data_IF_462134086213
#
_entry.id   IF_462134086213
#
_cell.length_a   1.000
_cell.length_b   1.000
_cell.length_c   1.000
_cell.angle_alpha   90.00
_cell.angle_beta   90.00
_cell.angle_gamma   90.00
#
_symmetry.space_group_name_H-M   'P 1'
#
loop_
_entity.id
_entity.type
_entity.pdbx_description
1 polymer ?
#
# COMPACT_ATOMS: atom_id res chain seq x y z
N UNK A 1 -7.08 -7.62 4.78
CA UNK A 1 -6.32 -7.85 3.37
C UNK A 1 -6.35 -8.92 2.69
N UNK A 2 -5.27 -10.09 3.39
CA UNK A 2 -5.14 -11.22 2.88
C UNK A 2 -6.66 -11.71 1.81
N UNK A 3 -7.95 -11.64 2.34
CA UNK A 3 -9.08 -11.86 1.61
C UNK A 3 -9.11 -11.01 0.55
N UNK A 4 -9.18 -9.54 0.98
CA UNK A 4 -9.54 -8.91 -0.39
C UNK A 4 -8.40 -9.13 -1.69
N UNK A 5 -7.44 -9.42 -1.13
CA UNK A 5 -6.22 -9.86 -2.63
C UNK A 5 -6.39 -11.23 -2.90
N UNK A 6 -6.96 -12.00 -2.30
CA UNK A 6 -7.43 -13.44 -2.59
C UNK A 6 -8.62 -13.25 -4.07
N UNK A 7 -9.72 -12.55 -3.50
CA UNK A 7 -10.98 -12.14 -4.40
C UNK A 7 -10.39 -11.35 -6.14
N UNK A 8 -9.39 -10.63 -6.02
CA UNK A 8 -8.63 -9.75 -6.73
C UNK A 8 -8.34 -11.28 -8.29
N UNK A 9 -8.09 -12.30 -7.48
CA UNK A 9 -7.73 -13.79 -8.57
C UNK A 9 -9.46 -14.10 -8.73
N UNK A 10 -10.65 -14.07 -8.35
CA UNK A 10 -11.97 -15.04 -8.85
C UNK A 10 -12.45 -13.73 -9.83
N UNK A 11 -12.33 -12.62 -9.96
CA UNK A 11 -13.02 -11.36 -10.38
C UNK A 11 -12.19 -11.24 -11.63
N UNK A 12 -12.89 -11.99 -12.79
CA UNK A 12 -12.34 -11.15 -14.37
C UNK A 12 -13.50 -10.15 -14.58
N UNK A 13 -12.76 -9.26 -14.37
CA UNK A 13 -12.75 -7.60 -14.69
C UNK A 13 -12.54 -6.80 -15.95
N UNK A 14 -13.54 -6.71 -16.73
CA UNK A 14 -13.25 -6.14 -18.49
C UNK A 14 -12.19 -4.85 -18.44
N UNK A 15 -10.94 -4.62 -18.54
CA UNK A 15 -9.64 -3.99 -18.43
C UNK A 15 -10.27 -2.74 -18.88
N UNK A 16 -10.12 -1.52 -18.08
CA UNK A 16 -10.28 0.17 -18.93
C UNK A 16 -9.18 0.37 -18.30
N UNK A 17 -8.06 1.29 -19.87
CA UNK A 17 -6.98 1.99 -19.80
C UNK A 17 -7.17 3.36 -19.04
N UNK A 18 -8.55 4.04 -19.00
CA UNK A 18 -8.73 5.53 -18.18
C UNK A 18 -9.30 5.17 -16.81
N UNK A 19 -8.40 6.29 -16.08
CA UNK A 19 -8.94 6.35 -14.62
C UNK A 19 -10.12 6.92 -14.73
N UNK A 20 -11.60 7.10 -14.49
CA UNK A 20 -12.32 7.97 -13.79
C UNK A 20 -12.17 8.74 -12.34
N UNK A 21 -12.78 9.89 -12.72
CA UNK A 21 -12.98 10.63 -11.45
C UNK A 21 -13.69 9.51 -10.24
N UNK A 22 -14.45 8.62 -10.90
CA UNK A 22 -15.58 7.64 -9.79
C UNK A 22 -14.19 6.56 -9.35
N UNK A 23 -14.23 6.34 -9.94
CA UNK A 23 -12.56 5.08 -10.01
C UNK A 23 -11.63 6.07 -8.82
N UNK A 24 -11.11 6.89 -9.09
CA UNK A 24 -10.27 7.83 -7.81
C UNK A 24 -10.76 7.80 -7.02
N UNK A 25 -11.53 8.24 -7.28
CA UNK A 25 -12.61 8.52 -5.32
C UNK A 25 -12.64 7.00 -4.69
N UNK A 26 -13.21 6.05 -4.95
CA UNK A 26 -13.13 4.65 -4.74
C UNK A 26 -11.79 4.50 -4.30
N UNK A 27 -11.00 4.19 -4.92
CA UNK A 27 -9.60 4.02 -4.89
C UNK A 27 -9.24 4.68 -3.52
N UNK A 28 -9.41 6.07 -3.33
CA UNK A 28 -9.26 6.79 -2.15
C UNK A 28 -10.09 6.34 -0.76
N UNK A 29 -11.80 5.70 -1.16
CA UNK A 29 -11.79 5.06 0.19
C UNK A 29 -11.38 4.32 0.41
N UNK A 30 -11.03 2.91 -0.19
CA UNK A 30 -10.01 1.92 0.04
C UNK A 30 -8.47 2.62 0.86
N UNK A 31 -8.31 3.74 0.40
CA UNK A 31 -7.02 3.98 1.36
C UNK A 31 -7.40 4.73 2.31
N UNK A 32 -8.75 5.13 2.32
CA UNK A 32 -9.06 5.75 4.13
C UNK A 32 -9.53 4.52 4.87
N UNK A 33 -10.07 3.66 4.78
CA UNK A 33 -10.00 1.83 4.90
C UNK A 33 -8.85 1.73 5.40
N UNK A 34 -7.81 2.10 5.14
CA UNK A 34 -6.36 1.11 5.36
C UNK A 34 -5.69 2.25 6.47
N UNK A 35 -6.30 3.35 6.97
CA UNK A 35 -5.90 3.76 8.38
C UNK A 35 -5.56 2.85 9.25
N UNK A 36 -7.00 1.74 9.23
CA UNK A 36 -7.07 0.62 10.18
C UNK A 36 -5.59 0.13 10.40
N UNK A 37 -4.84 -0.40 11.30
CA UNK A 37 -4.15 -1.21 11.76
C UNK A 37 -3.55 -2.21 11.36
N UNK A 38 -2.74 -2.86 10.04
CA UNK A 38 -2.68 -4.04 9.90
C UNK A 38 -3.12 -4.60 8.36
N UNK A 39 -4.07 -3.36 7.93
CA UNK A 39 -4.47 -3.02 6.91
C UNK A 39 -3.38 -2.54 6.11
N UNK A 40 -2.90 -3.44 4.44
CA UNK A 40 -2.06 -2.91 3.48
C UNK A 40 -2.75 -1.92 2.90
N UNK A 41 -2.30 -0.92 3.08
CA UNK A 41 -2.75 0.67 2.19
C UNK A 41 -2.76 0.04 0.82
N UNK A 42 -1.38 -0.43 0.13
CA UNK A 42 -1.23 -0.80 -1.14
C UNK A 42 -2.05 -1.68 -1.77
N UNK A 43 -2.51 -3.24 -0.66
CA UNK A 43 -2.85 -4.23 -1.39
C UNK A 43 -4.41 -4.06 -1.11
N UNK A 44 -4.80 -2.57 -0.57
CA UNK A 44 -6.64 -2.46 -0.59
C UNK A 44 -6.56 -1.49 -1.77
N UNK A 45 -5.96 -0.50 -2.13
CA UNK A 45 -5.96 0.59 -3.22
C UNK A 45 -5.94 -0.05 -4.67
N UNK A 46 -4.78 -1.41 -4.53
CA UNK A 46 -4.21 -1.79 -5.84
C UNK A 46 -5.56 -2.68 -5.87
N UNK A 47 -5.99 -3.41 -5.13
CA UNK A 47 -7.21 -4.15 -5.21
C UNK A 47 -8.37 -3.12 -5.94
N UNK A 48 -8.93 -2.48 -5.19
CA UNK A 48 -9.89 -1.79 -5.00
C UNK A 48 -10.16 -1.22 -6.90
N UNK A 49 -8.77 -0.76 -7.48
CA UNK A 49 -8.35 -0.40 -9.01
C UNK A 49 -8.63 -1.45 -9.48
N UNK A 50 -8.25 -2.65 -9.36
CA UNK A 50 -8.45 -4.15 -9.91
C UNK A 50 -10.18 -4.49 -10.03
N UNK A 51 -10.81 -4.05 -9.16
CA UNK A 51 -11.96 -4.41 -8.72
C UNK A 51 -13.00 -3.38 -9.78
N UNK A 52 -12.47 -2.42 -9.70
CA UNK A 52 -12.90 -1.02 -11.09
C UNK A 52 -12.65 -1.72 -12.30
N UNK A 53 -11.83 -2.55 -12.57
CA UNK A 53 -11.54 -3.25 -14.01
C UNK A 53 -10.68 -1.85 -14.47
N UNK A 54 -9.54 -1.51 -13.32
CA UNK A 54 -8.58 -0.85 -14.12
C UNK A 54 -7.37 -1.53 -14.56
N UNK A 55 -6.31 -1.58 -15.59
CA UNK A 55 -5.11 -2.98 -15.84
C UNK A 55 -3.78 -2.92 -14.01
N UNK A 56 -3.60 -3.78 -14.42
CA UNK A 56 -3.32 -3.93 -13.17
C UNK A 56 -1.70 -2.93 -12.78
N UNK A 57 -1.10 -2.37 -14.29
CA UNK A 57 0.15 -1.53 -14.12
C UNK A 57 -0.47 -0.45 -14.22
N UNK A 58 -1.95 0.51 -14.34
CA UNK A 58 -2.41 1.72 -14.26
C UNK A 58 -2.55 1.39 -12.57
N UNK A 59 -3.20 0.84 -11.77
CA UNK A 59 -3.56 0.38 -10.59
C UNK A 59 -2.30 0.66 -9.76
N UNK A 60 -1.32 -0.33 -9.86
CA UNK A 60 -0.35 -0.19 -9.36
C UNK A 60 0.49 1.41 -9.30
N UNK A 61 0.52 1.87 -10.34
CA UNK A 61 1.14 2.83 -10.58
C UNK A 61 -0.01 4.51 -9.53
N UNK A 62 -1.07 4.32 -9.58
CA UNK A 62 -2.20 4.72 -9.50
C UNK A 62 -2.07 5.07 -8.13
N UNK A 63 -1.90 3.82 -7.52
CA UNK A 63 -2.00 3.56 -5.85
C UNK A 63 -0.88 4.11 -4.92
N UNK A 64 0.41 3.87 -6.56
CA UNK A 64 2.07 4.62 -5.79
C UNK A 64 1.40 6.18 -5.69
N UNK A 65 1.17 6.88 -6.55
CA UNK A 65 1.21 8.10 -6.75
C UNK A 65 -0.11 8.71 -5.74
N UNK A 66 -0.91 8.09 -5.44
CA UNK A 66 -1.85 8.24 -4.31
C UNK A 66 -1.72 8.39 -2.98
N UNK A 67 -0.55 7.45 -2.71
CA UNK A 67 0.07 7.78 -1.43
C UNK A 67 1.24 8.54 -1.22
N UNK A 68 1.44 9.04 -2.43
CA UNK A 68 2.67 10.53 -2.18
C UNK A 68 2.22 11.53 -1.08
N UNK A 69 0.97 12.13 -1.46
CA UNK A 69 0.31 13.11 -0.74
C UNK A 69 0.15 13.09 0.59
N UNK A 70 -0.46 12.01 0.34
CA UNK A 70 -0.60 10.79 2.17
C UNK A 70 0.20 11.09 3.23
N UNK A 71 1.72 10.09 2.67
CA UNK A 71 2.32 10.17 3.55
C UNK A 71 3.17 11.55 3.71
N UNK A 72 2.82 12.71 2.82
CA UNK A 72 3.70 14.13 2.86
C UNK A 72 2.71 14.62 4.01
N UNK A 73 1.69 14.40 3.89
CA UNK A 73 0.35 14.57 4.98
C UNK A 73 0.94 14.29 6.72
N UNK A 74 0.89 13.34 6.81
CA UNK A 74 1.29 12.44 7.81
C UNK A 74 2.38 12.44 8.19
N UNK A 75 3.66 12.95 7.81
CA UNK A 75 5.04 13.89 7.98
C UNK A 75 4.85 14.93 8.51
N UNK A 76 4.55 15.61 7.97
CA UNK A 76 3.47 17.17 8.27
C UNK A 76 3.19 17.24 9.39
N UNK A 77 2.52 16.51 9.89
CA UNK A 77 1.82 15.96 10.92
C UNK A 77 2.66 15.75 12.23
N UNK A 78 3.48 14.85 11.76
CA UNK A 78 4.39 14.52 13.05
C UNK A 78 5.72 15.60 13.37
N UNK A 79 5.84 16.51 12.36
CA UNK A 79 6.61 17.55 12.43
C UNK A 79 6.63 18.41 14.06
N UNK A 80 5.75 18.16 14.59
CA UNK A 80 5.85 18.98 15.97
C UNK A 80 6.26 18.00 17.11
N UNK A 81 6.04 16.70 16.89
CA UNK A 81 6.58 15.55 17.58
C UNK A 81 7.86 15.31 17.45
N UNK A 82 8.89 15.70 16.45
CA UNK A 82 10.06 15.54 15.95
C UNK A 82 10.76 16.79 16.52
N UNK A 83 10.47 18.16 16.73
CA UNK A 83 11.12 19.63 16.91
C UNK A 83 11.04 19.59 18.52
N UNK A 84 9.55 19.20 18.99
CA UNK A 84 9.60 19.34 20.19
C UNK A 84 9.57 17.84 21.56
N UNK A 85 9.64 16.95 21.11
CA UNK A 85 10.17 15.72 21.26
C UNK A 85 11.77 15.86 22.31
N UNK A 86 11.96 15.33 23.26
CA UNK A 86 13.26 14.99 24.12
C UNK A 86 14.48 14.22 22.95
N UNK A 87 14.73 15.08 21.75
CA UNK A 87 15.69 14.40 20.81
C UNK A 87 16.86 12.98 21.17
N UNK A 88 16.95 12.34 21.63
CA UNK A 88 17.89 10.91 22.22
C UNK A 88 18.34 10.52 20.84
N UNK A 89 17.29 10.70 19.46
CA UNK A 89 17.59 9.28 18.58
C UNK A 89 17.31 9.97 16.84
N UNK A 90 18.08 11.27 16.91
CA UNK A 90 17.90 11.70 15.69
C UNK A 90 19.03 11.30 14.52
N UNK A 91 19.85 10.38 14.89
CA UNK A 91 20.83 9.70 14.54
C UNK A 91 20.42 8.53 13.59
N UNK A 92 19.62 7.65 15.26
CA UNK A 92 19.39 6.68 14.65
C UNK A 92 18.17 6.47 13.52
N UNK A 93 17.22 7.57 13.70
CA UNK A 93 16.06 8.17 12.77
C UNK A 93 16.41 8.35 11.31
N UNK A 94 17.49 8.89 11.17
CA UNK A 94 18.28 9.21 9.67
C UNK A 94 18.96 7.85 8.87
N UNK A 95 19.99 7.07 10.00
CA UNK A 95 20.03 5.90 9.29
C UNK A 95 18.70 4.91 8.83
N UNK A 96 18.02 4.66 10.02
CA UNK A 96 16.55 4.45 9.60
C UNK A 96 15.87 4.75 8.17
N UNK A 97 16.15 5.99 7.89
CA UNK A 97 15.57 6.37 6.93
C UNK A 97 16.04 5.87 5.28
N UNK A 98 17.40 5.79 5.67
CA UNK A 98 18.54 5.68 4.74
C UNK A 98 18.43 3.98 4.15
N UNK A 99 18.18 3.57 5.67
CA UNK A 99 17.82 1.60 5.32
C UNK A 99 16.30 1.43 4.45
N UNK A 100 15.44 2.35 5.30
CA UNK A 100 13.90 2.40 4.99
C UNK A 100 13.95 2.83 2.96
N UNK A 101 14.67 3.71 2.88
CA UNK A 101 14.37 3.84 1.49
C UNK A 101 15.58 3.19 0.19
N UNK A 102 16.01 2.55 0.33
CA UNK A 102 16.69 1.36 -0.13
C UNK A 102 15.92 -0.01 0.05
N UNK A 103 15.44 -0.56 0.98
CA UNK A 103 14.56 -1.41 1.62
C UNK A 103 13.39 -1.47 0.48
N UNK A 104 12.78 -0.41 0.63
CA UNK A 104 11.49 0.18 0.11
C UNK A 104 11.52 0.50 -1.31
N UNK A 105 12.46 0.91 -2.27
CA UNK A 105 12.90 0.04 -3.29
C UNK A 105 13.23 -0.84 -3.96
N UNK A 106 13.91 -1.65 -3.09
CA UNK A 106 13.46 -3.48 -3.83
C UNK A 106 12.41 -3.80 -3.61
N UNK A 107 11.59 -3.65 -2.48
CA UNK A 107 10.38 -4.40 -2.16
C UNK A 107 9.20 -3.77 -3.06
N UNK A 108 9.53 -2.50 -3.95
CA UNK A 108 9.04 -1.89 -4.56
C UNK A 108 8.64 -2.51 -6.11
N UNK A 109 9.89 -3.17 -6.30
CA UNK A 109 10.00 -4.25 -7.19
C UNK A 109 9.62 -5.39 -7.12
N UNK A 110 10.09 -5.77 -6.23
CA UNK A 110 8.73 -7.05 -5.89
C UNK A 110 7.63 -7.45 -5.84
N UNK A 111 6.79 -5.98 -5.37
CA UNK A 111 5.52 -5.58 -5.28
C UNK A 111 4.95 -5.74 -7.14
N UNK A 112 6.24 -5.10 -7.50
CA UNK A 112 5.39 -4.75 -9.17
C UNK A 112 5.38 -5.84 -9.98
N UNK A 113 6.54 -6.68 -9.08
CA UNK A 113 6.40 -8.03 -9.92
C UNK A 113 5.28 -8.83 -10.30
N UNK A 114 4.98 -8.85 -8.82
CA UNK A 114 4.05 -9.65 -8.50
C UNK A 114 2.30 -9.27 -8.56
N UNK A 115 2.56 -7.79 -9.06
CA UNK A 115 1.05 -7.29 -9.24
C UNK A 115 1.45 -7.20 -10.79
N UNK A 116 2.37 -6.88 -11.97
CA UNK A 116 2.24 -7.23 -13.10
C UNK A 116 1.82 -8.79 -13.83
N UNK A 117 2.76 -9.63 -12.83
CA UNK A 117 2.50 -10.94 -13.15
C UNK A 117 0.98 -11.47 -12.78
N UNK A 118 0.49 -10.69 -12.32
CA UNK A 118 -1.39 -11.25 -11.66
C UNK A 118 -1.03 -12.60 -10.75
N UNK A 119 0.24 -12.10 -9.83
CA UNK A 119 0.13 -12.80 -8.44
C UNK A 119 0.06 -12.24 -7.26
N UNK A 120 -0.61 -10.76 -7.70
CA UNK A 120 -0.73 -10.25 -6.19
C UNK A 120 -1.50 -11.11 -5.08
N UNK A 121 -2.82 -12.01 -5.55
CA UNK A 121 -3.04 -13.24 -4.29
C UNK A 121 -1.85 -14.18 -3.47
N UNK A 122 -0.82 -13.96 -4.09
CA UNK A 122 0.52 -14.74 -3.80
C UNK A 122 0.72 -13.95 -2.47
N UNK A 123 0.37 -12.57 -2.29
CA UNK A 123 0.92 -11.76 -0.85
C UNK A 123 0.13 -11.89 -0.47
N UNK A 124 -1.84 -12.26 -0.80
CA UNK A 124 -2.52 -12.90 0.36
C UNK A 124 -1.96 -13.68 1.26
N UNK A 125 -1.14 -14.92 1.17
CA UNK A 125 -0.45 -16.03 1.76
C UNK A 125 0.31 -15.52 3.08
N UNK A 126 1.25 -14.26 2.30
CA UNK A 126 1.45 -13.44 3.70
C UNK A 126 1.22 -12.74 4.37
N UNK A 127 0.05 -11.89 3.79
CA UNK A 127 -0.61 -10.96 4.89
C UNK A 127 -1.72 -12.20 5.81
N UNK A 128 -1.80 -13.04 5.51
CA UNK A 128 -2.62 -14.11 6.40
C UNK A 128 -1.82 -15.02 7.77
N UNK A 129 -0.61 -15.43 6.68
CA UNK A 129 -0.01 -16.04 8.18
C UNK A 129 1.16 -15.31 8.94
N UNK A 130 1.09 -13.87 8.37
CA UNK A 130 1.63 -12.33 9.48
C UNK A 130 0.65 -11.81 10.13
N UNK A 131 -0.08 -11.67 9.28
CA UNK A 131 -1.65 -11.23 10.72
C UNK A 131 -2.05 -12.34 11.71
N UNK A 132 -2.13 -13.76 11.40
CA UNK A 132 -1.68 -15.32 12.10
C UNK A 132 -0.51 -15.52 13.21
N UNK A 133 -0.12 -15.47 13.04
CA UNK A 133 1.61 -14.80 13.98
C UNK A 133 1.06 -13.48 14.52
N UNK A 134 1.30 -12.59 14.56
CA UNK A 134 0.66 -11.47 15.11
C UNK A 134 -0.24 -11.66 16.19
N UNK A 135 -1.34 -12.05 16.35
CA UNK A 135 -2.22 -12.24 16.86
C UNK A 135 -2.31 -13.76 17.77
N UNK A 136 -0.99 -14.47 18.06
CA UNK A 136 -0.34 -15.35 18.73
C UNK A 136 0.82 -14.56 19.37
N UNK A 137 1.79 -13.94 18.56
CA UNK A 137 2.60 -13.20 20.00
C UNK A 137 2.55 -11.80 19.63
#
# INVERSE_FOLDING_TARGET
>A
TSLLLFLTKALEVKRIKSISKLDAFIIGVFQALAIIPGISRSGSTIAAGIFRGIDRKAAFRFSFLLSIPAIIGALLLQIPQIVYGKSLFLSQGFLGMIISFFVGLFSLKILGELVLKSKLWIFGFYCLFLGLFVLIF
#
